data_IF_247073742300
#
_entry.id   IF_247073742300
#
_cell.length_a   1.000
_cell.length_b   1.000
_cell.length_c   1.000
_cell.angle_alpha   90.00
_cell.angle_beta   90.00
_cell.angle_gamma   90.00
#
_symmetry.space_group_name_H-M   'P 1'
#
loop_
_entity.id
_entity.type
_entity.pdbx_description
1 polymer ?
#
# COMPACT_ATOMS: atom_id res chain seq x y z
N UNK A 1 -5.88 -24.89 15.40
CA UNK A 1 -5.34 -23.65 14.77
C UNK A 1 -6.79 -22.44 14.63
N UNK A 2 -7.74 -22.33 13.95
CA UNK A 2 -8.59 -21.63 14.17
C UNK A 2 -8.91 -21.15 15.25
N UNK A 3 -9.43 -21.45 16.21
CA UNK A 3 -9.38 -21.21 17.20
C UNK A 3 -8.24 -19.60 18.17
N UNK A 4 -6.96 -20.31 17.76
CA UNK A 4 -5.49 -19.99 18.09
C UNK A 4 -5.51 -18.79 17.69
N UNK A 5 -6.08 -18.75 15.87
CA UNK A 5 -5.91 -17.40 14.67
C UNK A 5 -6.85 -16.34 15.21
N UNK A 6 -8.28 -16.80 15.40
CA UNK A 6 -9.10 -15.85 16.28
C UNK A 6 -8.47 -15.07 17.43
N UNK A 7 -7.90 -15.78 18.01
CA UNK A 7 -7.11 -14.98 20.13
C UNK A 7 -6.26 -14.00 19.56
N UNK A 8 -5.39 -14.45 18.12
CA UNK A 8 -4.27 -13.52 17.74
C UNK A 8 -4.85 -12.72 16.81
N UNK A 9 -5.61 -12.88 16.19
CA UNK A 9 -6.65 -11.38 15.31
C UNK A 9 -6.97 -10.63 16.26
N UNK A 10 -8.03 -10.85 17.10
CA UNK A 10 -8.17 -10.43 17.91
C UNK A 10 -7.56 -9.35 18.78
N UNK A 11 -6.17 -9.47 18.81
CA UNK A 11 -5.17 -8.36 19.44
C UNK A 11 -4.37 -7.48 18.11
N UNK A 12 -4.33 -7.74 16.98
CA UNK A 12 -4.06 -7.10 16.01
C UNK A 12 -3.99 -5.97 15.85
N UNK A 13 -5.52 -5.62 15.64
CA UNK A 13 -5.72 -4.23 15.11
C UNK A 13 -7.07 -4.10 15.60
N UNK A 14 -7.63 -2.95 15.63
CA UNK A 14 -9.21 -2.17 15.12
C UNK A 14 -9.80 -2.79 14.19
N UNK A 15 -9.29 -3.65 12.65
CA UNK A 15 -9.62 -4.09 11.37
C UNK A 15 -9.84 -5.58 11.97
N UNK A 16 -9.28 -6.35 12.90
CA UNK A 16 -10.28 -7.42 13.03
C UNK A 16 -11.25 -7.80 13.38
N UNK A 17 -11.97 -6.52 13.89
CA UNK A 17 -13.51 -6.89 14.17
C UNK A 17 -14.22 -6.69 12.90
N UNK A 18 -13.87 -5.94 11.69
CA UNK A 18 -14.21 -6.04 10.38
C UNK A 18 -13.90 -7.67 9.66
N UNK A 19 -13.34 -8.01 9.96
CA UNK A 19 -12.69 -9.27 9.41
C UNK A 19 -14.14 -10.55 10.31
N UNK A 20 -14.52 -10.42 11.60
CA UNK A 20 -15.00 -10.91 12.24
C UNK A 20 -16.67 -10.89 11.70
N UNK A 21 -16.87 -9.46 11.44
CA UNK A 21 -18.10 -9.04 10.35
C UNK A 21 -18.27 -9.66 9.03
N UNK A 22 -16.99 -9.63 8.69
CA UNK A 22 -16.88 -10.54 7.45
C UNK A 22 -17.07 -12.10 7.14
N UNK A 23 -16.45 -12.65 8.86
CA UNK A 23 -16.64 -13.97 8.91
C UNK A 23 -18.29 -14.21 9.08
N UNK A 24 -19.01 -13.26 10.08
CA UNK A 24 -20.45 -13.12 10.67
C UNK A 24 -21.28 -13.43 8.87
N UNK A 25 -20.95 -12.60 8.01
CA UNK A 25 -21.49 -12.40 6.82
C UNK A 25 -21.47 -13.69 5.97
N UNK A 26 -20.46 -14.55 6.06
CA UNK A 26 -20.12 -16.08 5.65
C UNK A 26 -21.68 -17.08 6.12
N UNK A 27 -21.58 -16.60 7.42
CA UNK A 27 -23.25 -17.68 7.62
C UNK A 27 -24.24 -17.24 6.78
N UNK A 28 -24.55 -16.18 6.16
CA UNK A 28 -25.47 -16.08 5.25
C UNK A 28 -25.19 -16.54 3.77
N UNK A 29 -23.87 -16.88 3.58
CA UNK A 29 -24.16 -17.74 2.03
C UNK A 29 -24.09 -18.63 2.34
N UNK A 30 -23.30 -19.55 3.41
CA UNK A 30 -23.60 -20.70 3.97
C UNK A 30 -24.39 -21.39 5.10
N UNK A 31 -25.46 -20.54 5.06
CA UNK A 31 -26.76 -20.53 5.95
C UNK A 31 -27.23 -22.39 6.32
N UNK A 32 -26.97 -23.59 4.99
CA UNK A 32 -27.28 -24.59 5.15
C UNK A 32 -26.13 -25.37 6.13
N UNK A 33 -25.44 -25.27 5.91
CA UNK A 33 -24.00 -25.28 7.00
C UNK A 33 -24.03 -25.19 8.24
N UNK A 34 -24.34 -24.19 8.62
CA UNK A 34 -24.83 -23.09 9.44
C UNK A 34 -24.70 -24.53 11.36
N UNK A 35 -25.94 -25.12 10.90
CA UNK A 35 -26.08 -26.65 11.89
C UNK A 35 -25.23 -27.22 12.22
N UNK A 36 -24.58 -27.65 11.39
CA UNK A 36 -23.42 -28.61 11.36
C UNK A 36 -22.28 -27.86 11.97
N UNK A 37 -21.87 -26.68 11.61
CA UNK A 37 -20.59 -26.66 12.00
C UNK A 37 -21.30 -25.87 14.16
N UNK A 38 -22.08 -25.45 13.95
CA UNK A 38 -22.44 -24.74 15.46
C UNK A 38 -22.67 -26.29 16.30
N UNK A 39 -23.29 -27.07 15.81
CA UNK A 39 -23.04 -29.02 16.67
C UNK A 39 -21.85 -29.32 16.74
N UNK A 40 -20.47 -28.70 15.88
CA UNK A 40 -19.12 -28.98 15.69
C UNK A 40 -18.68 -27.84 17.26
N UNK A 41 -19.10 -26.81 16.94
CA UNK A 41 -18.65 -25.71 17.60
C UNK A 41 -19.09 -25.93 19.35
N UNK A 42 -20.19 -26.50 19.55
CA UNK A 42 -20.70 -26.69 20.89
C UNK A 42 -19.94 -28.26 21.38
N UNK A 43 -19.78 -28.91 20.58
CA UNK A 43 -18.68 -30.40 20.64
C UNK A 43 -17.71 -29.76 21.00
N UNK A 44 -17.15 -29.04 20.51
CA UNK A 44 -15.83 -28.67 21.17
C UNK A 44 -15.38 -27.25 21.76
N UNK A 45 -16.74 -26.56 22.24
CA UNK A 45 -16.98 -25.63 22.68
C UNK A 45 -15.61 -25.05 23.82
N UNK A 46 -14.83 -26.31 25.17
CA UNK A 46 -14.16 -25.85 25.96
C UNK A 46 -12.56 -25.77 25.04
N UNK A 47 -12.44 -26.09 24.04
CA UNK A 47 -11.04 -26.48 23.23
C UNK A 47 -10.78 -25.08 22.34
N UNK A 48 -11.75 -24.27 21.98
CA UNK A 48 -11.97 -23.53 20.94
C UNK A 48 -11.80 -22.42 21.96
N UNK A 49 -12.63 -22.52 22.87
CA UNK A 49 -12.51 -21.18 24.26
C UNK A 49 -11.12 -20.98 24.70
N UNK A 50 -10.76 -22.58 25.25
CA UNK A 50 -8.88 -22.39 25.21
C UNK A 50 -8.08 -21.86 24.46
N UNK A 51 -8.59 -22.83 23.45
CA UNK A 51 -7.26 -22.35 22.34
C UNK A 51 -7.66 -20.60 21.98
N UNK A 52 -8.99 -20.07 22.10
CA UNK A 52 -8.51 -18.19 21.48
C UNK A 52 -8.56 -17.99 22.68
N UNK A 53 -8.77 -17.68 24.18
CA UNK A 53 -8.60 -17.20 24.86
C UNK A 53 -6.86 -17.45 25.92
N UNK A 54 -6.14 -18.62 25.51
CA UNK A 54 -4.84 -18.41 25.74
C UNK A 54 -4.17 -17.53 25.13
N UNK A 55 -4.02 -18.07 23.55
CA UNK A 55 -2.97 -17.22 22.89
C UNK A 55 -3.87 -15.82 22.97
N UNK A 56 -4.57 -15.28 22.96
CA UNK A 56 -4.89 -13.70 23.43
C UNK A 56 -4.56 -13.10 24.33
N UNK A 57 -4.80 -14.12 25.66
CA UNK A 57 -4.01 -13.25 27.10
C UNK A 57 -2.98 -13.28 26.68
N UNK A 58 -1.82 -14.40 26.34
CA UNK A 58 -0.12 -14.44 26.12
C UNK A 58 0.40 -12.85 25.12
N UNK A 59 -0.59 -12.63 23.80
CA UNK A 59 -0.51 -11.29 22.79
C UNK A 59 -1.00 -10.51 23.46
N UNK A 60 -1.92 -10.63 24.16
CA UNK A 60 -2.45 -8.95 24.49
C UNK A 60 -1.64 -8.61 25.74
N UNK A 61 -0.75 -9.65 26.43
CA UNK A 61 0.11 -9.03 28.00
C UNK A 61 1.46 -9.19 27.19
N UNK A 62 1.90 -9.58 25.90
CA UNK A 62 3.15 -9.80 25.98
C UNK A 62 3.25 -10.65 26.77
N UNK A 63 3.33 -12.31 26.95
CA UNK A 63 3.64 -12.98 27.54
C UNK A 63 3.88 -13.07 28.97
N UNK A 64 2.61 -12.26 29.48
CA UNK A 64 2.07 -11.91 30.70
C UNK A 64 3.49 -10.52 31.64
N UNK A 65 4.40 -9.99 30.38
CA UNK A 65 5.41 -8.98 30.68
C UNK A 65 4.93 -7.38 30.67
N UNK A 66 3.18 -7.36 29.74
CA UNK A 66 2.62 -6.06 30.11
C UNK A 66 1.26 -6.42 30.31
N UNK A 67 0.66 -6.65 31.35
CA UNK A 67 -0.55 -6.50 31.85
C UNK A 67 -1.27 -5.60 31.15
N UNK A 68 -0.87 -4.46 31.37
CA UNK A 68 -1.84 -3.11 30.77
C UNK A 68 -2.19 -3.66 29.16
N UNK A 69 -1.65 -4.43 28.39
CA UNK A 69 -2.35 -4.85 27.27
C UNK A 69 -3.33 -5.45 26.93
N UNK A 70 -4.08 -5.66 28.47
CA UNK A 70 -5.29 -6.20 28.36
C UNK A 70 -6.29 -5.24 27.65
N UNK A 71 -6.22 -3.94 28.86
CA UNK A 71 -7.26 -3.21 28.79
C UNK A 71 -6.58 -2.47 26.95
N UNK A 72 -5.43 -2.52 26.63
CA UNK A 72 -5.20 -1.95 25.05
C UNK A 72 -6.17 -3.24 23.96
N UNK A 73 -6.17 -3.98 24.37
CA UNK A 73 -6.90 -5.16 23.64
C UNK A 73 -8.44 -4.56 23.54
N UNK A 74 -9.09 -4.57 24.81
CA UNK A 74 -10.53 -4.09 24.83
C UNK A 74 -10.96 -3.15 24.65
N UNK A 75 -9.65 -1.96 24.17
CA UNK A 75 -9.70 -0.55 23.71
C UNK A 75 -9.95 -0.83 22.29
N UNK A 76 -9.43 -1.72 21.59
CA UNK A 76 -9.45 -1.48 20.59
C UNK A 76 -10.96 -1.86 19.65
N UNK A 77 -11.77 -2.34 20.45
CA UNK A 77 -13.62 -2.36 20.11
C UNK A 77 -14.21 -1.00 19.93
N UNK A 78 -13.46 -0.65 21.09
CA UNK A 78 -14.41 0.71 21.27
C UNK A 78 -13.67 1.34 20.37
N UNK A 79 -12.43 1.41 20.02
CA UNK A 79 -11.41 2.16 18.63
C UNK A 79 -12.56 1.98 17.32
N UNK A 80 -12.60 0.41 17.02
CA UNK A 80 -13.30 0.09 15.89
C UNK A 80 -14.90 0.45 16.17
N UNK A 81 -15.47 0.72 16.70
CA UNK A 81 -17.26 0.89 17.33
C UNK A 81 -17.35 2.74 17.03
N UNK A 82 -15.98 3.27 17.81
CA UNK A 82 -16.28 5.23 17.39
C UNK A 82 -14.95 5.68 16.47
N UNK A 83 -14.69 4.71 15.47
CA UNK A 83 -14.59 4.94 13.93
C UNK A 83 -15.06 4.25 13.15
N UNK A 84 -16.73 3.63 13.31
CA UNK A 84 -17.90 3.91 12.20
C UNK A 84 -18.64 4.88 12.33
N UNK A 85 -18.29 5.84 13.36
CA UNK A 85 -19.18 7.31 13.74
C UNK A 85 -18.74 8.10 12.51
N UNK A 86 -19.71 8.68 12.00
CA UNK A 86 -19.30 9.68 10.80
C UNK A 86 -18.70 10.49 11.32
N UNK A 87 -17.63 11.25 10.44
CA UNK A 87 -16.70 12.53 10.86
C UNK A 87 -15.55 12.70 9.76
N UNK A 88 -14.69 14.07 9.89
CA UNK A 88 -13.86 13.82 9.37
C UNK A 88 -12.48 13.39 9.48
N UNK A 89 -12.01 12.74 8.55
CA UNK A 89 -10.64 11.86 8.93
C UNK A 89 -9.98 12.70 8.05
N UNK A 90 -8.71 12.39 8.00
CA UNK A 90 -7.26 12.23 7.01
C UNK A 90 -7.72 12.57 5.92
N UNK A 91 -8.46 11.95 5.08
CA UNK A 91 -8.67 11.07 3.82
C UNK A 91 -10.40 11.39 3.36
N UNK A 92 -10.63 12.26 2.59
CA UNK A 92 -12.17 11.68 2.21
C UNK A 92 -12.49 10.17 1.67
N UNK A 93 -13.48 10.06 1.40
CA UNK A 93 -14.36 8.77 0.72
C UNK A 93 -13.64 8.20 -0.82
N UNK A 94 -14.00 9.59 -1.36
CA UNK A 94 -13.52 9.67 -2.43
C UNK A 94 -11.82 9.42 -2.45
N UNK A 95 -11.31 9.99 -1.83
CA UNK A 95 -9.57 9.61 -1.49
C UNK A 95 -9.44 8.25 -1.59
N UNK A 96 -10.20 7.19 -0.80
CA UNK A 96 -9.50 6.18 -0.55
C UNK A 96 -9.99 5.39 -1.99
N UNK A 97 -11.51 5.67 -2.15
CA UNK A 97 -12.27 5.20 -3.40
C UNK A 97 -11.22 5.23 -4.32
N UNK A 98 -10.03 6.78 -4.40
CA UNK A 98 -9.31 7.17 -6.19
C UNK A 98 -8.07 6.84 -5.84
N UNK A 99 -7.88 5.65 -4.45
CA UNK A 99 -6.42 5.55 -4.18
C UNK A 99 -6.55 4.41 -5.02
N UNK A 100 -7.86 3.45 -4.72
CA UNK A 100 -8.01 1.58 -4.73
C UNK A 100 -7.93 1.60 -6.36
N UNK A 101 -8.76 2.18 -6.92
CA UNK A 101 -8.72 2.83 -8.64
C UNK A 101 -7.83 2.86 -8.87
N UNK A 102 -6.76 3.93 -8.96
CA UNK A 102 -5.21 4.42 -9.61
C UNK A 102 -4.34 3.48 -8.87
N UNK A 103 -4.22 2.41 -7.80
CA UNK A 103 -3.23 1.75 -7.27
C UNK A 103 -3.79 0.47 -7.65
N UNK A 104 -4.83 0.21 -8.08
CA UNK A 104 -4.99 -1.73 -8.15
C UNK A 104 -6.37 -1.96 -9.30
N UNK A 105 -5.91 -1.00 -10.53
CA UNK A 105 -7.29 -1.21 -11.77
C UNK A 105 -7.21 -2.71 -12.22
N UNK A 106 -6.20 -3.62 -12.11
CA UNK A 106 -6.00 -4.88 -12.65
C UNK A 106 -6.73 -5.63 -12.26
N UNK A 107 -6.70 -5.33 -10.86
CA UNK A 107 -6.77 -6.37 -9.49
C UNK A 107 -8.78 -5.94 -9.13
N UNK A 108 -8.99 -4.94 -9.85
CA UNK A 108 -10.45 -4.67 -9.89
C UNK A 108 -10.85 -5.29 -10.70
N UNK A 109 -10.65 -4.95 -11.93
CA UNK A 109 -10.51 -5.70 -13.41
C UNK A 109 -11.12 -7.33 -13.32
N UNK A 110 -9.68 -7.62 -12.63
CA UNK A 110 -10.25 -9.25 -12.97
C UNK A 110 -11.64 -9.86 -11.10
N UNK A 111 -11.27 -8.59 -10.15
CA UNK A 111 -12.12 -8.92 -9.31
C UNK A 111 -13.56 -8.87 -9.47
N UNK A 112 -13.98 -8.05 -10.44
CA UNK A 112 -14.95 -7.91 -10.96
C UNK A 112 -15.52 -9.08 -11.80
N UNK A 113 -14.10 -9.26 -13.03
CA UNK A 113 -14.21 -10.76 -14.32
C UNK A 113 -14.83 -12.05 -13.51
N UNK A 114 -13.94 -12.25 -12.16
CA UNK A 114 -14.38 -13.11 -11.15
C UNK A 114 -15.65 -13.23 -10.38
N UNK A 115 -16.44 -11.80 -10.00
CA UNK A 115 -17.84 -11.48 -9.71
C UNK A 115 -18.84 -12.04 -10.49
N UNK A 116 -18.57 -11.59 -11.94
CA UNK A 116 -19.94 -12.03 -12.73
C UNK A 116 -19.50 -13.58 -13.43
N UNK A 117 -18.25 -14.33 -13.16
CA UNK A 117 -18.41 -15.53 -13.50
C UNK A 117 -18.61 -16.36 -12.08
N UNK A 118 -19.02 -15.41 -10.82
CA UNK A 118 -19.37 -16.40 -9.56
C UNK A 118 -20.91 -16.32 -9.60
N UNK A 119 -21.45 -15.47 -10.00
CA UNK A 119 -22.57 -15.39 -10.34
C UNK A 119 -23.44 -15.81 -11.35
N UNK A 120 -22.57 -16.04 -12.59
CA UNK A 120 -22.93 -16.97 -13.69
C UNK A 120 -23.09 -18.58 -13.24
N UNK A 121 -22.08 -18.64 -12.31
CA UNK A 121 -22.45 -20.47 -11.98
C UNK A 121 -23.15 -20.79 -10.47
N UNK A 122 -23.33 -19.55 -9.71
CA UNK A 122 -23.86 -19.74 -8.65
C UNK A 122 -22.71 -20.67 -7.81
N UNK A 123 -21.61 -19.79 -7.39
CA UNK A 123 -20.52 -20.54 -6.50
C UNK A 123 -20.71 -19.40 -5.50
N UNK A 124 -21.19 -19.94 -4.57
CA UNK A 124 -20.61 -19.70 -3.03
C UNK A 124 -19.71 -18.87 -3.03
N UNK A 125 -18.35 -19.75 -3.24
CA UNK A 125 -17.19 -19.08 -2.38
C UNK A 125 -17.14 -17.46 -3.19
N UNK A 126 -17.29 -17.41 -4.74
CA UNK A 126 -16.67 -16.52 -5.32
C UNK A 126 -18.20 -15.10 -4.90
N UNK A 127 -19.33 -15.62 -4.52
CA UNK A 127 -20.65 -14.73 -3.99
C UNK A 127 -19.76 -14.40 -2.05
N UNK A 128 -19.82 -15.07 -2.25
CA UNK A 128 -19.16 -14.80 -0.59
C UNK A 128 -17.85 -13.75 -0.30
N UNK A 129 -16.77 -13.69 -1.73
CA UNK A 129 -15.57 -12.82 -2.24
C UNK A 129 -16.03 -11.64 -2.21
N UNK A 130 -17.51 -11.21 -3.00
CA UNK A 130 -17.39 -10.40 -3.75
C UNK A 130 -18.21 -9.40 -1.99
N UNK A 131 -19.22 -10.43 -1.72
CA UNK A 131 -19.23 -9.54 -0.61
C UNK A 131 -18.82 -9.68 0.95
N UNK A 132 -17.69 -9.99 0.78
CA UNK A 132 -16.26 -9.95 1.68
C UNK A 132 -15.61 -8.22 1.08
N UNK A 133 -15.84 -8.24 -0.27
CA UNK A 133 -14.95 -7.04 -0.23
C UNK A 133 -15.77 -5.63 -0.39
N UNK A 134 -17.35 -5.95 -0.53
CA UNK A 134 -18.13 -4.92 -0.31
C UNK A 134 -17.87 -4.56 1.46
N UNK A 135 -18.02 -5.12 1.99
CA UNK A 135 -17.83 -5.12 3.78
C UNK A 135 -16.32 -4.42 3.95
N UNK A 136 -15.16 -5.08 3.22
CA UNK A 136 -14.25 -4.60 3.74
C UNK A 136 -13.95 -3.20 3.44
N UNK A 137 -14.82 -2.72 1.97
CA UNK A 137 -14.82 -1.51 1.25
C UNK A 137 -15.89 -0.17 1.90
N UNK A 138 -16.81 -0.84 2.54
CA UNK A 138 -17.74 -0.40 3.26
C UNK A 138 -17.20 0.10 4.54
N UNK A 139 -16.36 -0.40 5.12
CA UNK A 139 -15.87 0.32 6.54
C UNK A 139 -14.90 1.53 6.70
N UNK A 140 -13.73 1.25 5.55
CA UNK A 140 -13.32 2.94 5.34
C UNK A 140 -14.24 3.98 5.04
N UNK A 141 -14.96 3.62 3.73
CA UNK A 141 -16.36 4.33 3.68
C UNK A 141 -16.84 5.08 4.55
N UNK A 142 -17.27 4.41 5.51
CA UNK A 142 -18.16 5.18 6.49
C UNK A 142 -17.59 5.76 7.79
N UNK A 143 -16.42 4.82 7.67
CA UNK A 143 -15.79 5.51 9.62
C UNK A 143 -14.95 6.55 9.49
N UNK A 144 -14.39 6.98 10.07
CA UNK A 144 -13.76 8.41 10.68
C UNK A 144 -12.46 7.72 10.88
N UNK A 145 -12.06 8.56 10.29
CA UNK A 145 -10.08 8.51 10.05
C UNK A 145 -8.95 7.14 9.15
N UNK A 146 -10.20 7.74 8.25
CA UNK A 146 -9.75 7.10 6.74
C UNK A 146 -7.65 6.78 6.78
N UNK A 147 -7.54 5.87 7.20
CA UNK A 147 -6.05 5.58 6.31
C UNK A 147 -5.72 4.97 5.08
N UNK A 148 -5.19 4.76 4.43
CA UNK A 148 -4.34 4.05 3.17
C UNK A 148 -4.15 2.67 3.54
N UNK A 149 -3.57 2.34 5.14
CA UNK A 149 -3.39 1.12 5.10
C UNK A 149 -5.01 0.22 5.73
N UNK A 150 -6.37 1.04 5.93
CA UNK A 150 -7.26 0.63 5.85
C UNK A 150 -8.09 -0.46 4.41
N UNK A 151 -7.40 0.00 3.64
CA UNK A 151 -7.30 -0.68 2.13
C UNK A 151 -6.81 -2.16 1.98
N UNK A 152 -5.82 -2.40 3.26
CA UNK A 152 -5.22 -3.95 3.49
C UNK A 152 -6.14 -4.93 3.11
N UNK A 153 -7.40 -4.96 3.67
CA UNK A 153 -8.53 -6.14 3.90
C UNK A 153 -9.43 -5.86 2.76
N UNK A 154 -9.20 -4.87 1.67
CA UNK A 154 -10.37 -5.02 0.42
C UNK A 154 -9.53 -4.64 -0.43
N UNK A 155 -7.85 -5.02 -0.61
CA UNK A 155 -7.17 -5.70 -1.24
C UNK A 155 -6.92 -7.12 -1.48
N UNK A 156 -7.03 -7.67 -0.40
CA UNK A 156 -7.03 -9.04 0.15
C UNK A 156 -7.95 -9.48 -0.81
N UNK A 157 -9.71 -8.99 -0.06
CA UNK A 157 -11.07 -9.52 -0.64
C UNK A 157 -11.12 -9.52 -2.17
N UNK A 158 -10.69 -8.69 -2.57
CA UNK A 158 -10.35 -8.61 -4.15
C UNK A 158 -9.13 -9.54 -4.90
N UNK A 159 -8.58 -9.53 -4.10
CA UNK A 159 -7.38 -10.48 -4.30
C UNK A 159 -7.75 -12.12 -4.41
N UNK A 160 -8.98 -12.24 -3.56
CA UNK A 160 -9.57 -13.60 -3.07
C UNK A 160 -10.45 -13.92 -4.56
N UNK A 161 -11.33 -12.49 -4.92
CA UNK A 161 -12.04 -12.73 -6.15
C UNK A 161 -11.56 -12.67 -7.02
N UNK A 162 -10.35 -12.14 -7.16
CA UNK A 162 -9.60 -11.61 -8.46
C UNK A 162 -8.85 -13.31 -9.10
N UNK A 163 -8.61 -14.18 -8.10
CA UNK A 163 -7.46 -15.17 -7.91
C UNK A 163 -8.42 -16.53 -9.10
N UNK A 164 -9.95 -16.73 -8.93
CA UNK A 164 -10.63 -17.76 -9.77
C UNK A 164 -10.81 -17.05 -10.94
N UNK A 165 -10.85 -15.62 -11.72
CA UNK A 165 -10.76 -14.94 -12.90
C UNK A 165 -9.08 -15.16 -13.63
N UNK A 166 -8.17 -14.65 -12.94
CA UNK A 166 -6.87 -15.16 -13.39
C UNK A 166 -6.11 -16.67 -13.80
N UNK A 167 -7.07 -17.66 -12.54
CA UNK A 167 -6.67 -19.05 -12.93
C UNK A 167 -7.17 -19.56 -14.44
N UNK A 168 -8.50 -19.02 -14.83
CA UNK A 168 -9.08 -19.12 -15.61
C UNK A 168 -8.55 -18.97 -16.93
N UNK A 169 -7.86 -17.52 -17.04
CA UNK A 169 -7.20 -17.32 -18.23
C UNK A 169 -6.05 -17.96 -18.59
N UNK A 170 -4.98 -18.52 -17.14
CA UNK A 170 -4.10 -19.08 -17.32
C UNK A 170 -4.24 -20.74 -17.57
N UNK A 171 -5.32 -21.21 -16.72
CA UNK A 171 -5.88 -22.61 -16.88
C UNK A 171 -5.91 -22.98 -18.72
N UNK A 172 -6.75 -21.77 -18.99
CA UNK A 172 -7.41 -21.48 -20.60
C UNK A 172 -5.62 -21.47 -21.21
N UNK A 173 -4.96 -20.27 -21.15
CA UNK A 173 -3.71 -20.58 -21.74
C UNK A 173 -2.29 -21.29 -21.67
N UNK A 174 -2.30 -22.82 -20.44
CA UNK A 174 -1.35 -23.06 -20.21
C UNK A 174 -1.79 -24.73 -19.60
N UNK A 175 -3.23 -25.32 -19.53
CA UNK A 175 -2.79 -26.22 -19.20
C UNK A 175 -4.26 -27.11 -19.62
N UNK A 176 -4.95 -26.62 -20.83
CA UNK A 176 -5.91 -27.61 -21.97
C UNK A 176 -4.56 -28.33 -22.65
N UNK A 177 -5.59 -29.79 -22.94
CA UNK A 177 -4.41 -31.08 -22.87
C UNK A 177 -3.55 -30.53 -24.47
N UNK A 178 -2.48 -31.24 -24.76
CA UNK A 178 -1.63 -31.05 -25.66
C UNK A 178 -2.50 -30.98 -27.35
N UNK A 179 -3.76 -31.48 -27.81
CA UNK A 179 -4.33 -31.22 -28.46
C UNK A 179 -5.72 -29.98 -28.23
N UNK A 180 -6.44 -29.33 -27.39
CA UNK A 180 -6.38 -28.42 -27.25
C UNK A 180 -6.12 -27.05 -26.42
N UNK A 181 -4.95 -27.07 -25.87
CA UNK A 181 -4.55 -26.10 -25.41
C UNK A 181 -3.31 -24.98 -26.61
N UNK A 182 -3.61 -23.61 -26.23
CA UNK A 182 -3.13 -22.68 -26.95
C UNK A 182 -1.55 -23.13 -26.63
N UNK A 183 -1.15 -23.66 -26.61
CA UNK A 183 0.94 -24.45 -27.26
C UNK A 183 0.36 -24.47 -28.48
N UNK A 184 -0.64 -25.00 -29.43
CA UNK A 184 -0.28 -24.92 -30.39
C UNK A 184 -0.94 -23.81 -31.35
N UNK A 185 -1.19 -23.20 -30.55
CA UNK A 185 -2.17 -21.60 -31.49
C UNK A 185 -1.04 -20.79 -31.52
N UNK A 186 -0.03 -20.69 -32.49
CA UNK A 186 0.88 -19.72 -33.16
C UNK A 186 0.09 -18.15 -33.28
N UNK A 187 -0.92 -17.81 -33.90
CA UNK A 187 -1.90 -16.74 -34.20
C UNK A 187 -2.28 -16.02 -32.69
N UNK A 188 -2.37 -16.92 -31.23
CA UNK A 188 -3.03 -16.39 -30.76
C UNK A 188 -1.95 -16.08 -29.48
N UNK A 189 -0.62 -16.22 -29.25
CA UNK A 189 0.41 -15.70 -28.53
C UNK A 189 0.58 -15.08 -29.47
N UNK A 190 1.01 -14.65 -31.03
CA UNK A 190 1.05 -13.13 -31.48
C UNK A 190 0.45 -12.44 -31.74
N UNK A 191 -1.13 -12.79 -31.36
CA UNK A 191 -1.61 -11.38 -31.13
C UNK A 191 -1.34 -11.02 -29.44
N UNK A 192 -0.97 -11.68 -28.57
CA UNK A 192 -0.78 -11.55 -27.29
C UNK A 192 0.54 -10.29 -27.28
N UNK A 193 1.36 -11.15 -27.98
CA UNK A 193 2.73 -10.82 -28.00
C UNK A 193 2.76 -8.57 -29.06
N UNK A 194 2.48 -8.82 -30.07
CA UNK A 194 2.02 -8.16 -30.83
C UNK A 194 1.21 -6.89 -30.11
N UNK A 195 0.24 -6.81 -29.30
CA UNK A 195 -0.66 -6.00 -28.34
C UNK A 195 0.52 -5.76 -27.44
N UNK A 196 0.93 -6.46 -26.65
CA UNK A 196 1.87 -5.88 -25.17
C UNK A 196 3.21 -5.50 -25.88
N UNK A 197 3.30 -5.44 -27.06
CA UNK A 197 4.55 -4.89 -27.93
C UNK A 197 3.98 -3.22 -28.46
N UNK A 198 3.11 -3.38 -29.03
CA UNK A 198 2.13 -2.38 -29.03
C UNK A 198 1.73 -0.76 -27.59
N UNK A 199 1.32 -1.95 -26.92
CA UNK A 199 0.91 -1.43 -25.70
C UNK A 199 2.64 -0.83 -24.73
N UNK A 200 3.02 -1.54 -24.78
CA UNK A 200 4.63 -0.98 -24.58
C UNK A 200 4.91 0.25 -25.22
N UNK A 201 5.09 -0.23 -26.69
CA UNK A 201 5.53 1.65 -27.23
C UNK A 201 4.74 2.57 -27.12
N UNK A 202 3.44 2.47 -26.69
CA UNK A 202 2.05 3.86 -26.26
C UNK A 202 2.26 3.70 -25.23
N UNK A 203 2.82 3.08 -23.91
CA UNK A 203 3.09 3.86 -22.15
C UNK A 203 4.69 4.22 -22.69
N UNK A 204 5.31 4.41 -23.29
CA UNK A 204 6.67 4.81 -23.58
C UNK A 204 6.53 6.31 -23.87
N UNK A 205 5.87 6.29 -25.57
CA UNK A 205 5.84 7.28 -26.29
C UNK A 205 4.52 8.26 -25.83
N UNK A 206 3.30 7.93 -25.49
CA UNK A 206 2.18 8.81 -25.29
C UNK A 206 2.74 10.09 -23.31
N UNK A 207 3.27 9.30 -22.58
CA UNK A 207 4.26 10.32 -21.57
C UNK A 207 5.29 11.04 -21.99
N UNK A 208 6.05 11.02 -23.02
CA UNK A 208 7.27 11.69 -23.74
C UNK A 208 6.77 12.47 -24.62
N UNK A 209 5.28 12.66 -25.11
CA UNK A 209 4.88 13.65 -25.71
C UNK A 209 4.54 14.77 -24.68
N UNK A 210 4.46 14.55 -23.50
CA UNK A 210 3.73 15.26 -22.66
C UNK A 210 5.46 16.22 -21.84
N UNK A 211 6.26 15.77 -22.46
CA UNK A 211 7.79 15.99 -21.47
C UNK A 211 8.31 17.30 -21.97
N UNK A 212 8.17 18.41 -20.82
CA UNK A 212 8.50 19.67 -21.41
C UNK A 212 10.16 19.65 -22.09
N UNK A 213 10.97 18.61 -21.54
CA UNK A 213 12.43 18.92 -21.95
C UNK A 213 12.63 18.42 -23.87
N UNK A 214 11.20 17.96 -24.28
CA UNK A 214 11.44 17.39 -25.61
C UNK A 214 11.16 18.51 -26.32
N UNK A 215 11.39 18.96 -27.53
CA UNK A 215 11.62 20.14 -28.51
C UNK A 215 10.12 19.63 -28.69
N UNK A 216 9.42 20.74 -29.74
CA UNK A 216 7.65 20.59 -30.67
C UNK A 216 7.99 19.38 -31.30
N UNK A 217 8.50 18.99 -32.14
CA UNK A 217 8.92 18.05 -33.02
C UNK A 217 9.38 16.35 -32.95
N UNK A 218 9.94 16.13 -31.75
CA UNK A 218 10.08 15.12 -30.39
C UNK A 218 8.95 15.27 -30.15
N UNK A 219 7.37 16.11 -29.38
CA UNK A 219 6.40 15.75 -28.75
C UNK A 219 5.98 15.33 -29.75
N UNK A 220 5.73 15.84 -31.14
CA UNK A 220 4.55 15.35 -31.98
C UNK A 220 4.56 14.07 -32.64
N UNK A 221 6.10 13.67 -32.49
CA UNK A 221 6.38 12.33 -33.01
C UNK A 221 5.89 11.47 -32.13
N UNK A 222 6.11 11.21 -30.52
CA UNK A 222 5.62 10.81 -29.65
C UNK A 222 4.20 10.55 -29.88
N UNK A 223 3.48 11.86 -29.81
CA UNK A 223 2.06 12.04 -29.19
C UNK A 223 1.32 11.18 -30.65
N UNK A 224 1.90 11.22 -32.25
CA UNK A 224 2.12 10.36 -33.11
C UNK A 224 1.98 8.99 -33.01
N UNK A 225 3.13 8.17 -32.98
CA UNK A 225 3.41 6.93 -32.44
C UNK A 225 2.77 6.44 -31.26
N UNK A 226 2.23 7.19 -30.48
CA UNK A 226 1.55 6.66 -28.96
C UNK A 226 0.19 6.78 -29.40
N UNK A 227 -0.39 7.48 -30.17
CA UNK A 227 -1.47 7.27 -30.60
C UNK A 227 -2.15 6.00 -31.40
N UNK A 228 -1.15 5.89 -32.41
CA UNK A 228 -1.22 4.83 -33.80
C UNK A 228 -0.85 3.54 -32.96
N UNK A 229 0.13 3.52 -32.09
CA UNK A 229 0.18 1.98 -31.53
C UNK A 229 -1.02 1.38 -30.83
N UNK A 230 -1.59 2.47 -29.92
CA UNK A 230 -2.55 2.21 -29.43
C UNK A 230 -4.01 2.20 -30.22
N UNK A 231 -3.86 2.23 -31.36
CA UNK A 231 -5.27 2.32 -31.99
C UNK A 231 -4.85 1.51 -33.18
N UNK A 232 -3.70 0.72 -33.29
CA UNK A 232 -3.53 -0.89 -34.00
C UNK A 232 -3.50 -1.57 -32.95
N UNK A 233 -3.06 -1.25 -31.58
CA UNK A 233 -3.28 -2.26 -30.53
C UNK A 233 -4.69 -2.70 -30.64
N UNK A 234 -5.65 -2.17 -30.53
CA UNK A 234 -7.36 -1.88 -30.58
C UNK A 234 -7.56 -2.58 -31.71
N UNK A 235 -7.40 -1.99 -33.10
CA UNK A 235 -7.61 -2.32 -34.21
C UNK A 235 -7.29 -3.78 -34.60
N UNK A 236 -6.04 -4.59 -34.15
CA UNK A 236 -5.78 -5.50 -34.10
C UNK A 236 -6.80 -6.72 -33.50
N UNK A 237 -7.36 -6.25 -32.42
CA UNK A 237 -8.24 -7.35 -32.22
C UNK A 237 -9.67 -6.92 -32.76
N UNK A 238 -10.48 -6.13 -33.53
CA UNK A 238 -11.32 -6.46 -34.25
C UNK A 238 -11.18 -6.83 -35.70
N UNK A 239 -9.72 -6.55 -36.42
CA UNK A 239 -9.84 -7.38 -37.28
C UNK A 239 -9.51 -8.84 -37.41
N UNK A 240 -8.37 -8.95 -35.78
CA UNK A 240 -8.55 -10.85 -35.97
C UNK A 240 -9.46 -11.15 -35.80
N UNK A 241 -11.02 -10.19 -35.10
CA UNK A 241 -12.34 -10.95 -34.48
C UNK A 241 -12.99 -11.03 -35.93
N UNK A 242 -12.87 -10.17 -36.67
CA UNK A 242 -13.91 -10.23 -37.96
C UNK A 242 -13.44 -11.48 -39.03
N UNK A 243 -11.72 -11.20 -39.07
CA UNK A 243 -11.36 -11.68 -40.17
C UNK A 243 -11.02 -13.77 -39.99
N UNK A 244 -10.57 -13.51 -38.79
CA UNK A 244 -10.30 -14.81 -37.56
C UNK A 244 -11.31 -15.66 -37.13
N UNK A 245 -11.17 -15.24 -35.49
CA UNK A 245 -12.25 -15.95 -34.54
C UNK A 245 -12.05 -15.24 -33.55
N UNK A 246 -13.64 -14.83 -32.83
CA UNK A 246 -14.50 -14.21 -32.04
C UNK A 246 -13.83 -14.81 -30.82
N UNK A 247 -14.20 -15.89 -30.88
CA UNK A 247 -13.79 -17.14 -30.20
C UNK A 247 -12.21 -17.39 -29.48
N UNK A 248 -11.36 -17.36 -30.54
CA UNK A 248 -9.58 -16.95 -29.86
C UNK A 248 -9.49 -15.78 -29.70
N UNK A 249 -10.41 -14.45 -29.85
CA UNK A 249 -10.34 -13.04 -29.19
C UNK A 249 -10.64 -13.52 -27.70
N UNK A 250 -11.62 -13.65 -27.30
CA UNK A 250 -12.57 -13.89 -26.03
C UNK A 250 -11.45 -14.64 -25.14
N UNK A 251 -10.66 -15.48 -25.52
CA UNK A 251 -9.50 -16.74 -24.87
C UNK A 251 -8.58 -15.79 -24.49
N UNK A 252 -8.14 -14.69 -25.55
CA UNK A 252 -6.68 -14.53 -25.65
C UNK A 252 -7.27 -13.27 -24.94
N UNK A 253 -7.72 -12.36 -25.02
CA UNK A 253 -7.77 -10.96 -24.98
C UNK A 253 -7.30 -10.76 -22.77
N UNK A 254 -8.17 -11.14 -22.34
CA UNK A 254 -7.60 -11.47 -20.61
C UNK A 254 -6.01 -11.89 -20.69
N UNK A 255 -5.27 -11.88 -21.60
CA UNK A 255 -3.79 -12.27 -21.10
C UNK A 255 -3.37 -10.75 -21.03
N UNK A 256 -3.59 -10.24 -22.32
CA UNK A 256 -3.12 -8.58 -22.15
C UNK A 256 -3.14 -7.94 -21.69
N UNK A 257 -4.39 -7.82 -20.61
CA UNK A 257 -3.75 -6.77 -18.93
C UNK A 257 -3.52 -7.79 -18.40
N UNK A 258 -3.05 -8.94 -17.83
CA UNK A 258 -2.81 -10.20 -17.20
C UNK A 258 -1.14 -9.49 -17.46
N UNK A 259 -0.17 -9.78 -18.36
CA UNK A 259 1.21 -9.70 -18.56
C UNK A 259 1.39 -8.74 -18.84
N UNK A 260 0.64 -7.25 -19.57
CA UNK A 260 0.85 -5.59 -19.68
C UNK A 260 0.79 -5.68 -17.56
N UNK A 261 0.04 -5.65 -17.25
CA UNK A 261 -0.57 -5.19 -16.17
C UNK A 261 0.80 -5.66 -15.01
N UNK A 262 1.19 -7.25 -14.69
CA UNK A 262 2.19 -7.39 -14.73
C UNK A 262 3.60 -7.14 -14.48
N UNK A 263 4.07 -7.00 -15.47
CA UNK A 263 5.40 -6.19 -16.01
C UNK A 263 5.17 -4.49 -15.46
N UNK A 264 3.62 -3.99 -15.83
CA UNK A 264 3.62 -2.91 -15.41
C UNK A 264 3.51 -2.42 -13.63
N UNK A 265 2.70 -3.29 -12.58
CA UNK A 265 3.42 -3.47 -11.76
C UNK A 265 4.52 -3.64 -10.94
N UNK A 266 5.67 -4.52 -11.55
CA UNK A 266 6.79 -4.47 -11.09
C UNK A 266 7.48 -3.75 -11.55
N UNK A 267 7.41 -2.80 -12.80
CA UNK A 267 7.77 -1.56 -12.86
C UNK A 267 7.76 -0.67 -12.10
N UNK A 268 6.63 -0.23 -11.43
CA UNK A 268 6.14 0.45 -10.59
C UNK A 268 6.58 0.16 -9.20
N UNK A 269 6.89 -0.77 -8.46
CA UNK A 269 7.36 -1.12 -7.46
C UNK A 269 9.03 -0.75 -7.60
N UNK A 270 9.54 -1.36 -8.71
CA UNK A 270 10.83 -1.35 -8.43
C UNK A 270 11.18 0.46 -8.89
N UNK A 271 10.52 0.71 -9.40
CA UNK A 271 10.93 2.24 -9.49
C UNK A 271 10.62 3.28 -7.92
N UNK A 272 9.49 2.81 -7.06
CA UNK A 272 9.41 3.55 -6.32
C UNK A 272 10.36 2.85 -5.13
N UNK A 273 11.20 2.04 -5.24
CA UNK A 273 12.40 1.27 -4.25
C UNK A 273 13.52 1.95 -5.07
N UNK A 274 13.68 1.87 -6.04
CA UNK A 274 15.12 2.31 -6.32
C UNK A 274 15.25 3.93 -7.03
N UNK A 275 14.30 4.17 -7.93
CA UNK A 275 14.46 5.99 -8.42
C UNK A 275 13.95 6.81 -7.84
N UNK A 276 14.31 7.38 -6.32
CA UNK A 276 14.02 8.07 -5.53
C UNK A 276 14.27 9.78 -6.51
N UNK A 277 15.18 9.47 -6.83
CA UNK A 277 15.20 10.86 -7.71
C UNK A 277 14.79 11.92 -8.72
N UNK A 278 14.00 10.69 -9.53
CA UNK A 278 13.11 11.07 -10.73
C UNK A 278 11.74 11.55 -10.11
N UNK A 279 11.62 11.74 -9.38
CA UNK A 279 10.24 12.59 -8.71
C UNK A 279 9.05 11.50 -8.65
N UNK A 280 9.17 10.51 -8.55
CA UNK A 280 8.16 9.34 -8.72
C UNK A 280 7.51 9.29 -6.81
N UNK A 281 6.76 9.46 -7.14
CA UNK A 281 5.61 9.35 -5.95
C UNK A 281 4.40 8.25 -6.44
N UNK A 282 4.05 7.35 -5.21
CA UNK A 282 2.97 6.82 -5.09
C UNK A 282 1.30 7.13 -4.79
N UNK A 283 0.68 6.24 -5.43
CA UNK A 283 -0.49 6.59 -5.81
C UNK A 283 -1.66 7.36 -4.52
N UNK A 284 -1.25 7.04 -3.38
CA UNK A 284 -1.56 7.97 -2.38
C UNK A 284 -0.63 7.48 -1.07
N UNK A 285 0.01 8.94 -0.75
CA UNK A 285 1.22 8.56 0.32
C UNK A 285 -0.24 9.05 1.48
N UNK A 286 0.43 8.19 2.75
CA UNK A 286 -0.04 8.75 3.85
C UNK A 286 1.25 9.51 4.24
N UNK A 287 1.73 9.90 5.71
CA UNK A 287 2.73 10.53 6.16
C UNK A 287 3.74 8.96 6.41
N UNK A 288 4.70 9.40 5.28
CA UNK A 288 5.85 7.91 5.32
C UNK A 288 7.42 8.83 5.52
N UNK A 289 8.08 7.92 5.76
CA UNK A 289 9.71 8.17 5.95
C UNK A 289 9.74 8.57 4.52
N UNK A 290 10.54 9.53 4.63
CA UNK A 290 11.53 10.63 3.44
C UNK A 290 12.70 10.18 3.30
N UNK A 291 13.56 10.46 2.18
CA UNK A 291 14.93 9.97 1.79
C UNK A 291 16.00 10.94 2.87
N UNK A 292 15.63 11.63 3.69
CA UNK A 292 16.06 12.63 4.68
C UNK A 292 16.03 11.78 6.11
N UNK A 293 15.23 10.73 5.72
CA UNK A 293 15.68 9.80 7.39
C UNK A 293 16.96 9.05 7.19
N UNK A 294 16.93 8.51 6.20
CA UNK A 294 18.37 7.58 6.21
C UNK A 294 19.57 8.68 5.61
N UNK A 295 19.46 9.89 5.54
CA UNK A 295 20.83 10.91 5.41
C UNK A 295 21.18 11.16 7.10
N UNK A 296 19.83 11.64 7.32
CA UNK A 296 20.22 12.02 9.04
C UNK A 296 20.60 10.79 9.90
N UNK A 297 20.12 9.63 9.95
CA UNK A 297 20.72 8.11 10.67
C UNK A 297 22.31 8.70 9.91
N UNK A 298 22.65 8.26 8.56
CA UNK A 298 24.11 8.28 7.66
C UNK A 298 24.75 9.45 8.70
N UNK A 299 24.69 10.84 8.70
CA UNK A 299 24.73 12.08 9.55
C UNK A 299 25.25 11.87 10.97
N UNK A 300 24.08 11.08 11.42
CA UNK A 300 24.35 11.03 13.32
C UNK A 300 25.33 9.90 13.36
N UNK A 301 25.89 8.83 12.46
CA UNK A 301 26.67 7.61 12.98
C UNK A 301 28.16 8.15 12.41
N UNK A 302 28.19 9.38 11.66
CA UNK A 302 29.59 9.66 11.16
C UNK A 302 29.58 10.75 11.94
N UNK A 303 28.69 11.87 12.52
CA UNK A 303 29.24 12.79 13.69
C UNK A 303 29.35 12.25 15.03
N UNK A 304 28.71 10.80 15.54
CA UNK A 304 29.32 9.91 16.63
C UNK A 304 30.44 9.30 16.32
N UNK A 305 31.09 8.94 15.34
CA UNK A 305 32.41 8.54 15.23
C UNK A 305 33.49 9.87 15.20
N UNK A 306 33.12 10.96 14.46
CA UNK A 306 33.79 12.07 14.80
C UNK A 306 34.19 12.11 16.50
N UNK A 307 33.34 12.65 17.38
CA UNK A 307 33.09 13.02 18.55
C UNK A 307 33.74 11.81 19.53
N UNK A 308 34.67 10.85 19.14
CA UNK A 308 35.44 9.96 19.40
C UNK A 308 34.70 8.73 20.31
N UNK A 309 33.04 8.17 19.91
CA UNK A 309 32.84 7.80 20.55
C UNK A 309 32.94 5.93 19.76
N UNK A 310 32.09 5.38 19.84
CA UNK A 310 31.76 4.02 18.74
C UNK A 310 30.47 4.50 18.33
N UNK A 311 30.14 4.52 16.65
CA UNK A 311 29.24 4.66 15.78
C UNK A 311 28.12 5.18 16.74
N UNK A 312 27.29 4.46 17.88
CA UNK A 312 26.38 4.41 18.44
C UNK A 312 26.25 4.64 19.68
N UNK A 313 27.05 5.34 20.44
CA UNK A 313 27.52 5.40 21.63
C UNK A 313 27.41 6.93 22.45
N UNK A 314 27.45 7.91 21.17
CA UNK A 314 27.37 9.01 21.52
C UNK A 314 26.25 9.77 22.08
N UNK A 315 25.91 10.57 23.45
CA UNK A 315 24.98 11.35 23.63
C UNK A 315 23.81 12.11 22.84
N UNK A 316 22.89 11.40 22.44
CA UNK A 316 21.86 12.35 21.19
C UNK A 316 20.23 12.60 22.17
N UNK A 317 20.35 13.93 22.52
CA UNK A 317 18.87 14.24 22.75
C UNK A 317 17.95 14.43 21.70
N UNK A 318 16.93 13.97 21.42
CA UNK A 318 15.83 14.31 20.57
C UNK A 318 14.87 14.72 21.60
N UNK A 319 14.51 16.10 21.27
CA UNK A 319 13.58 17.25 22.10
C UNK A 319 12.28 17.25 20.61
N UNK A 320 11.47 16.37 20.94
CA UNK A 320 9.79 16.71 20.48
C UNK A 320 8.96 16.73 21.06
N UNK A 321 7.89 17.86 21.42
CA UNK A 321 6.89 17.81 21.80
C UNK A 321 5.91 16.57 21.81
N UNK A 322 5.73 15.90 22.84
CA UNK A 322 4.89 14.58 22.47
C UNK A 322 3.14 15.05 22.24
N UNK A 323 3.01 15.28 20.82
CA UNK A 323 1.73 15.47 20.53
C UNK A 323 0.81 14.03 20.01
N UNK A 324 -0.29 13.84 20.99
CA UNK A 324 -0.96 12.72 20.41
C UNK A 324 -1.34 12.43 19.19
N UNK A 325 -1.04 11.42 18.22
CA UNK A 325 -1.55 11.33 17.02
C UNK A 325 -0.07 11.59 16.15
N UNK A 326 0.76 12.50 16.31
CA UNK A 326 2.21 12.69 15.35
C UNK A 326 2.81 11.50 15.94
N UNK A 327 3.19 11.25 14.05
CA UNK A 327 3.74 9.78 13.70
C UNK A 327 5.31 10.91 13.83
N UNK A 328 5.93 11.81 13.66
CA UNK A 328 7.42 11.97 13.38
C UNK A 328 8.29 11.74 14.99
N UNK A 329 7.66 11.74 16.02
CA UNK A 329 8.60 11.19 17.57
C UNK A 329 8.42 9.90 17.63
N UNK A 330 7.73 8.90 16.75
CA UNK A 330 7.61 7.34 17.31
C UNK A 330 8.45 6.81 16.08
N UNK A 331 8.31 7.75 14.77
CA UNK A 331 9.32 7.58 13.50
C UNK A 331 10.93 7.29 13.85
N UNK A 332 11.43 8.71 14.59
CA UNK A 332 12.39 9.29 14.84
C UNK A 332 13.47 7.93 16.17
N UNK A 333 12.11 7.48 17.23
CA UNK A 333 12.45 6.79 18.10
C UNK A 333 12.89 5.31 17.36
N UNK A 334 12.04 5.25 16.52
CA UNK A 334 12.48 3.54 16.44
C UNK A 334 13.57 3.89 15.22
N UNK A 335 13.70 4.95 14.27
CA UNK A 335 14.34 4.86 13.34
C UNK A 335 16.54 5.05 14.29
N UNK A 336 16.00 5.79 15.66
CA UNK A 336 17.06 5.81 16.44
C UNK A 336 17.33 4.72 17.61
N UNK A 337 16.87 3.61 17.71
CA UNK A 337 16.78 2.61 18.26
C UNK A 337 17.69 2.19 19.02
N UNK A 338 18.91 2.10 17.78
CA UNK A 338 20.38 1.40 17.99
C UNK A 338 21.19 2.36 18.78
N UNK A 339 20.86 3.63 19.34
CA UNK A 339 21.50 4.21 19.69
C UNK A 339 21.75 4.78 21.54
N UNK A 340 22.85 3.45 21.98
CA UNK A 340 22.51 3.51 23.61
C UNK A 340 22.48 4.38 24.04
N UNK A 341 22.60 5.89 24.11
CA UNK A 341 22.58 6.85 24.61
C UNK A 341 21.73 7.66 24.44
N UNK A 342 20.49 7.71 23.85
CA UNK A 342 19.62 8.67 23.30
C UNK A 342 18.52 8.61 24.28
N UNK A 343 18.37 10.45 24.72
CA UNK A 343 17.62 10.95 25.74
C UNK A 343 16.24 11.65 24.91
N UNK A 344 15.18 11.15 25.22
CA UNK A 344 14.18 11.75 24.29
C UNK A 344 13.05 12.66 25.76
N UNK A 345 13.43 14.03 24.98
CA UNK A 345 12.50 15.04 25.77
C UNK A 345 11.53 15.81 25.32
N UNK A 346 10.92 16.92 26.10
CA UNK A 346 10.01 17.10 25.49
C UNK A 346 10.70 18.80 25.26
N UNK A 347 11.43 19.18 25.85
CA UNK A 347 11.78 20.31 25.65
C UNK A 347 13.13 20.43 26.00
N UNK A 348 14.40 21.43 25.24
CA UNK A 348 15.66 21.41 25.70
C UNK A 348 16.17 21.52 26.99
N UNK A 349 17.06 20.57 27.23
CA UNK A 349 18.12 20.18 28.77
C UNK A 349 18.67 21.01 28.69
N UNK A 350 18.86 21.32 29.77
CA UNK A 350 19.63 22.65 30.95
C UNK A 350 21.41 22.05 30.12
N UNK A 351 21.68 20.94 30.66
CA UNK A 351 22.59 20.45 30.36
C UNK A 351 22.47 19.67 28.66
N UNK A 352 22.39 19.90 27.31
CA UNK A 352 22.20 19.54 26.35
C UNK A 352 23.48 18.85 25.56
N UNK A 353 23.09 17.56 25.08
CA UNK A 353 24.32 16.57 24.63
C UNK A 353 24.81 17.52 23.72
N UNK A 354 26.03 16.84 23.05
CA UNK A 354 26.45 16.98 21.57
C UNK A 354 26.04 17.36 20.70
N UNK A 355 24.87 16.19 20.61
CA UNK A 355 24.04 16.37 19.61
C UNK A 355 22.97 16.16 19.57
N UNK A 356 22.05 17.04 19.13
CA UNK A 356 20.45 17.72 19.87
C UNK A 356 19.49 17.12 18.15
N UNK A 357 18.44 17.06 18.35
CA UNK A 357 17.99 16.46 17.39
C UNK A 357 16.14 17.70 17.55
N UNK A 358 16.17 18.74 17.04
CA UNK A 358 14.56 19.07 17.48
C UNK A 358 13.83 19.37 16.48
N UNK A 359 12.29 19.81 15.89
CA UNK A 359 11.47 20.08 14.95
C UNK A 359 11.91 21.31 14.54
N UNK A 360 12.02 21.20 13.31
CA UNK A 360 12.31 22.26 11.89
C UNK A 360 11.61 24.05 12.86
N UNK A 361 10.59 24.23 13.22
CA UNK A 361 9.81 24.80 13.66
C UNK A 361 10.43 25.35 15.55
N UNK A 362 10.96 24.72 15.79
CA UNK A 362 11.54 25.01 17.30
C UNK A 362 12.91 25.46 17.48
N UNK A 363 13.06 26.43 16.54
CA UNK A 363 14.72 26.82 15.81
C UNK A 363 15.64 28.03 17.34
N UNK A 364 14.97 28.76 17.95
CA UNK A 364 15.39 30.22 18.09
C UNK A 364 16.49 29.49 19.72
N UNK A 365 16.16 28.50 19.94
CA UNK A 365 16.91 28.13 21.45
C UNK A 365 18.28 27.83 21.66
N UNK A 366 18.95 27.18 20.05
CA UNK A 366 20.76 26.32 20.38
C UNK A 366 21.43 27.14 19.49
N UNK A 367 21.11 28.09 18.41
CA UNK A 367 21.92 28.77 17.33
C UNK A 367 23.07 29.19 17.39
N UNK A 368 23.00 29.91 19.21
CA UNK A 368 24.37 30.01 19.25
C UNK A 368 25.44 29.61 19.69
N UNK A 369 25.47 28.37 19.96
CA UNK A 369 26.49 27.48 20.22
C UNK A 369 26.39 26.14 19.39
N UNK A 370 25.44 25.81 18.83
CA UNK A 370 25.32 24.65 17.77
C UNK A 370 25.31 24.85 16.77
N UNK A 371 25.56 24.09 15.19
CA UNK A 371 25.64 24.63 14.01
C UNK A 371 24.36 23.54 13.76
N UNK A 372 23.04 23.75 12.82
CA UNK A 372 22.16 22.96 12.65
C UNK A 372 22.09 22.48 11.03
N UNK A 373 21.44 21.18 10.54
CA UNK A 373 21.82 20.84 9.15
C UNK A 373 20.23 20.12 9.30
N UNK A 374 19.25 20.63 8.40
CA UNK A 374 17.95 20.25 8.03
C UNK A 374 17.66 18.94 7.39
N UNK A 375 16.97 18.23 8.36
CA UNK A 375 16.57 16.72 6.96
C UNK A 375 15.34 16.89 7.15
N UNK A 376 14.70 16.32 6.21
CA UNK A 376 13.23 16.01 5.99
C UNK A 376 13.51 14.58 6.19
N UNK A 377 12.19 14.55 7.44
CA UNK A 377 12.06 12.83 7.75
C UNK A 377 10.82 12.46 7.27
N UNK A 378 10.25 13.26 7.29
CA UNK A 378 8.73 12.85 7.14
C UNK A 378 8.26 13.38 5.59
N UNK A 379 7.08 12.26 5.17
CA UNK A 379 6.46 13.16 3.45
C UNK A 379 5.68 13.00 3.40
N UNK A 380 4.57 13.82 2.93
CA UNK A 380 3.10 13.88 2.92
C UNK A 380 2.92 13.94 1.11
N UNK A 381 2.32 13.14 0.44
CA UNK A 381 1.98 13.52 -0.87
C UNK A 381 0.20 12.92 -1.29
N UNK A 382 -0.38 14.02 -1.77
CA UNK A 382 -1.39 13.70 -2.51
C UNK A 382 -1.77 13.93 -4.18
N UNK A 383 -2.32 13.12 -5.08
CA UNK A 383 -2.41 13.56 -6.01
C UNK A 383 -2.99 14.88 -6.62
N UNK A 384 -3.68 15.61 -5.44
CA UNK A 384 -4.50 17.10 -5.63
C UNK A 384 -3.40 18.01 -5.63
N UNK A 385 -2.38 18.15 -5.44
CA UNK A 385 -1.43 18.62 -5.81
C UNK A 385 -0.37 18.57 -7.43
N UNK A 386 -1.12 17.70 -8.01
CA UNK A 386 -0.61 17.80 -9.47
C UNK A 386 -1.62 18.90 -10.05
N UNK A 387 -1.32 19.21 -11.04
CA UNK A 387 -1.58 20.70 -12.09
C UNK A 387 -2.24 20.28 -13.08
N UNK A 388 -1.81 20.41 -14.34
CA UNK A 388 -2.34 20.87 -15.07
C UNK A 388 -2.77 18.44 -15.95
N UNK A 389 -3.58 18.35 -16.98
CA UNK A 389 -3.85 17.16 -17.24
C UNK A 389 -2.60 15.88 -17.74
N UNK A 390 -1.41 16.68 -18.06
CA UNK A 390 -0.16 16.29 -18.38
C UNK A 390 0.51 15.49 -17.33
N UNK A 391 0.35 16.38 -16.36
CA UNK A 391 1.14 16.00 -15.33
C UNK A 391 0.31 14.85 -14.03
N UNK A 392 -0.72 14.48 -14.17
CA UNK A 392 -1.93 13.82 -14.40
C UNK A 392 -1.54 12.46 -14.86
N UNK A 393 -1.38 12.96 -16.14
CA UNK A 393 -1.23 11.34 -17.32
C UNK A 393 0.41 10.93 -17.26
N UNK A 394 1.32 11.84 -17.00
CA UNK A 394 2.17 11.17 -16.67
C UNK A 394 2.55 10.74 -15.14
N UNK A 395 2.17 11.07 -13.89
CA UNK A 395 2.01 10.60 -12.79
C UNK A 395 0.57 9.17 -13.00
N UNK A 396 -0.20 8.91 -13.56
CA UNK A 396 -0.67 7.63 -14.07
C UNK A 396 -0.11 6.48 -14.13
N UNK A 397 1.10 6.99 -15.44
CA UNK A 397 1.62 5.97 -16.08
C UNK A 397 3.09 5.98 -15.30
N UNK A 398 3.79 6.70 -14.78
CA UNK A 398 5.06 6.46 -14.49
C UNK A 398 5.30 6.69 -12.76
N UNK A 399 4.14 7.22 -12.30
CA UNK A 399 4.62 7.53 -11.43
C UNK A 399 5.60 9.39 -11.13
N UNK A 400 5.77 9.94 -11.75
CA UNK A 400 6.10 10.85 -11.56
C UNK A 400 5.26 11.90 -11.47
N UNK A 401 5.71 13.02 -10.02
CA UNK A 401 5.31 14.28 -10.31
C UNK A 401 6.41 14.97 -9.56
N UNK A 402 6.52 16.11 -10.62
CA UNK A 402 7.44 17.17 -9.85
C UNK A 402 7.07 18.23 -8.74
N UNK A 403 5.55 18.07 -8.66
CA UNK A 403 5.30 18.70 -7.13
C UNK A 403 5.67 18.23 -6.05
N UNK A 404 6.24 18.99 -5.16
CA UNK A 404 6.96 18.33 -4.44
C UNK A 404 6.20 17.78 -2.83
N UNK A 405 6.64 17.10 -2.53
CA UNK A 405 6.17 16.61 -1.34
C UNK A 405 5.46 16.95 -0.13
N UNK A 406 5.06 17.56 0.26
CA UNK A 406 4.99 18.19 1.76
C UNK A 406 5.70 17.51 2.95
N UNK A 407 6.80 18.38 3.02
CA UNK A 407 8.01 17.32 4.00
C UNK A 407 7.75 17.83 5.38
N UNK A 408 7.91 17.19 6.19
CA UNK A 408 8.07 17.63 8.10
C UNK A 408 9.80 17.68 7.88
N UNK A 409 10.55 18.43 8.51
CA UNK A 409 11.63 18.53 8.68
C UNK A 409 12.12 18.42 10.23
N UNK A 410 13.08 17.68 10.57
CA UNK A 410 14.17 17.95 11.65
C UNK A 410 15.30 18.98 11.39
N UNK A 411 15.89 19.47 12.76
CA UNK A 411 17.08 19.68 13.07
C UNK A 411 17.89 18.96 13.24
N UNK A 412 19.06 18.62 12.86
CA UNK A 412 20.24 18.20 13.55
C UNK A 412 21.56 19.22 14.32
N UNK A 413 21.58 19.55 15.36
CA UNK A 413 22.30 20.38 15.77
C UNK A 413 23.34 19.64 16.30
N UNK A 414 24.69 20.15 16.12
CA UNK A 414 26.32 19.63 16.62
C UNK A 414 26.63 20.98 17.17
N UNK A 415 27.53 20.54 18.26
CA UNK A 415 27.89 21.38 19.18
C UNK A 415 29.59 22.13 18.68
N UNK A 416 29.66 23.20 17.93
CA UNK A 416 31.18 23.37 18.20
C UNK A 416 31.99 23.41 18.76
N UNK A 417 31.82 23.70 19.57
CA UNK A 417 33.03 23.39 21.33
C UNK A 417 33.80 21.76 21.10
N UNK A 418 33.27 21.05 19.87
CA UNK A 418 34.07 19.88 20.18
C UNK A 418 34.07 19.25 18.82
N UNK A 419 34.17 20.61 17.89
CA UNK A 419 35.04 20.06 16.96
C UNK A 419 36.45 20.47 17.07
#
# INVERSE_FOLDING_TARGET
>A
MAAVALGLLLTASPGAYTVLLIGLAAALVWRAALPRLWAAVQAERRRLLLGSLLPLLLAATFFLNAPAGLAATADLLGRWFSGLAPGAGELGAWDVLRSLLLGEPLLIGFAVAGWVAALRRRDRFGGFAALAAGLALLAPLIGRGRRPADLGLVVLALTLSAGPAIARTLRRAYLTRRDEGWRGELDAWLLVALTVALLAAATICLPSAVTPANNASWRQLYATVGIVTTVLAAALWVVYGVWGSWGTVARALPLVPLVFGLAWGVSQISGLNHDRGAWRQAAVLAETPASGLGELQTALIELSALQGGAAYETRVDLVLPATPGDPLAPTLRWALRDFTALRVTASVPTDPAPIVITAAEDQPALSDRYTGAEFTVLQRWTPETLGDFDARLRWVLYREAKTPADGRSVVLWVDRTKQ
#
